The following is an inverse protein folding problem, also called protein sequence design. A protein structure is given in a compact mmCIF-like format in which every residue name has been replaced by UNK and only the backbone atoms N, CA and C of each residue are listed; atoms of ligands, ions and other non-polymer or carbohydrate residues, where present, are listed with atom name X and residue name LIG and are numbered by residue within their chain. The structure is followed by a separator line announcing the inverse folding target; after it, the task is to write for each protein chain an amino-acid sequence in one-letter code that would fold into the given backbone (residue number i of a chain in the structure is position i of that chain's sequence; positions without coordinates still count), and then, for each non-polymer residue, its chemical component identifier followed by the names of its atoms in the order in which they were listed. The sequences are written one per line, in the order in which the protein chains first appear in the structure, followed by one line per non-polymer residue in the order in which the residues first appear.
data_IF_775058603683
#
_entry.id   IF_775058603683
#
_cell.length_a   1.000
_cell.length_b   1.000
_cell.length_c   1.000
_cell.angle_alpha   90.00
_cell.angle_beta   90.00
_cell.angle_gamma   90.00
#
_symmetry.space_group_name_H-M   'P 1'
#
loop_
_entity.id
_entity.type
_entity.pdbx_description
1 polymer ?
#
# COMPACT_ATOMS: atom_id res chain seq x y z
N UNK A 1 -19.88 30.41 -41.38
CA UNK A 1 -19.75 31.87 -40.95
C UNK A 1 -20.37 31.78 -39.27
N UNK A 2 -20.17 31.67 -38.76
CA UNK A 2 -20.96 31.59 -37.22
C UNK A 2 -20.82 33.22 -36.92
N UNK A 3 -22.32 33.82 -37.15
CA UNK A 3 -22.66 34.93 -36.69
C UNK A 3 -22.87 35.17 -35.22
N UNK A 4 -21.66 36.01 -34.25
CA UNK A 4 -21.41 35.65 -33.04
C UNK A 4 -22.89 37.28 -32.95
N UNK A 5 -24.03 37.00 -32.15
CA UNK A 5 -24.36 37.85 -31.65
C UNK A 5 -23.75 39.27 -30.98
N UNK A 6 -23.90 40.49 -30.95
CA UNK A 6 -23.09 41.57 -30.65
C UNK A 6 -22.69 41.45 -29.36
N UNK A 7 -23.44 40.64 -28.39
CA UNK A 7 -23.03 40.65 -26.64
C UNK A 7 -22.77 39.63 -26.17
N UNK A 8 -22.76 38.26 -27.16
CA UNK A 8 -22.10 37.39 -26.51
C UNK A 8 -20.71 36.68 -25.88
N UNK A 9 -20.66 36.76 -24.30
CA UNK A 9 -19.01 36.43 -24.10
C UNK A 9 -19.03 34.87 -24.83
N UNK A 10 -17.64 34.93 -25.05
CA UNK A 10 -16.94 33.53 -25.84
C UNK A 10 -16.06 32.74 -24.56
N UNK A 11 -16.25 31.31 -24.36
CA UNK A 11 -15.46 30.90 -23.48
C UNK A 11 -14.49 29.93 -24.42
N UNK A 12 -13.12 30.45 -24.35
CA UNK A 12 -12.22 29.61 -24.64
C UNK A 12 -11.52 28.47 -23.94
N UNK A 13 -12.05 27.06 -24.41
CA UNK A 13 -11.50 26.24 -23.35
C UNK A 13 -9.77 25.85 -23.90
N UNK A 14 -8.67 25.60 -23.04
CA UNK A 14 -7.72 25.40 -22.70
C UNK A 14 -7.12 24.32 -21.90
N UNK A 15 -6.89 23.21 -22.58
CA UNK A 15 -6.21 21.96 -22.16
C UNK A 15 -4.73 22.66 -21.34
N UNK A 16 -4.21 22.68 -20.66
CA UNK A 16 -2.69 23.10 -19.81
C UNK A 16 -2.47 22.25 -18.93
N UNK A 17 -1.27 21.73 -18.42
CA UNK A 17 -0.71 20.99 -17.24
C UNK A 17 -1.03 22.09 -16.16
N UNK A 18 -0.98 21.95 -15.09
CA UNK A 18 -1.15 22.80 -14.45
C UNK A 18 0.22 23.54 -13.55
N UNK A 19 1.58 22.81 -13.70
CA UNK A 19 2.75 23.40 -14.03
C UNK A 19 3.07 24.19 -15.02
N UNK A 20 2.41 23.97 -15.76
CA UNK A 20 2.85 24.90 -17.58
C UNK A 20 1.57 26.21 -17.56
N UNK A 21 0.49 26.66 -16.68
CA UNK A 21 -0.06 27.44 -16.51
C UNK A 21 0.20 28.62 -16.18
N UNK A 22 0.38 29.37 -17.06
CA UNK A 22 0.67 30.99 -16.26
C UNK A 22 -0.49 31.85 -16.52
N UNK A 23 -0.45 33.37 -15.41
CA UNK A 23 -1.35 34.10 -16.36
C UNK A 23 -0.94 34.85 -17.29
N UNK A 24 0.10 34.93 -17.91
CA UNK A 24 0.79 35.53 -18.70
C UNK A 24 0.12 34.63 -20.01
N UNK A 25 0.44 33.24 -19.75
CA UNK A 25 -0.48 32.44 -21.13
C UNK A 25 -1.40 32.78 -21.14
N UNK A 26 -2.39 32.68 -20.36
CA UNK A 26 -3.91 33.15 -20.40
C UNK A 26 -3.74 34.28 -20.98
N UNK A 27 -3.18 35.01 -20.85
CA UNK A 27 -3.59 36.52 -21.70
C UNK A 27 -2.88 36.35 -22.90
N UNK A 28 -2.13 35.67 -23.21
CA UNK A 28 -1.58 35.53 -24.37
C UNK A 28 -2.43 34.93 -25.25
N UNK A 29 -2.98 34.00 -24.95
CA UNK A 29 -4.30 33.20 -25.46
C UNK A 29 -5.39 33.85 -25.57
N UNK A 30 -5.87 34.32 -24.78
CA UNK A 30 -6.89 35.44 -24.82
C UNK A 30 -6.37 36.93 -25.97
N UNK A 31 -5.31 37.56 -26.37
CA UNK A 31 -4.92 38.17 -27.07
C UNK A 31 -5.04 37.95 -28.53
N UNK A 32 -4.63 36.22 -28.77
CA UNK A 32 -4.84 35.54 -30.05
C UNK A 32 -5.88 35.35 -30.67
N UNK A 33 -6.73 35.27 -29.46
CA UNK A 33 -7.87 35.15 -30.13
C UNK A 33 -8.33 35.91 -30.37
N UNK A 34 -8.30 37.18 -29.70
CA UNK A 34 -9.15 38.73 -30.04
C UNK A 34 -8.80 39.00 -31.40
N UNK A 35 -7.39 38.37 -31.86
CA UNK A 35 -6.66 39.32 -33.42
C UNK A 35 -7.10 38.41 -34.65
N UNK A 36 -7.35 36.97 -33.85
CA UNK A 36 -7.95 35.74 -34.84
C UNK A 36 -8.97 36.06 -35.30
N UNK A 37 -10.12 36.38 -34.48
CA UNK A 37 -11.50 36.72 -34.91
C UNK A 37 -12.16 38.03 -34.78
N UNK A 38 -11.55 38.66 -34.41
CA UNK A 38 -11.93 40.35 -34.36
C UNK A 38 -12.88 40.49 -33.32
N UNK A 39 -12.55 39.70 -32.61
CA UNK A 39 -13.45 39.70 -30.57
C UNK A 39 -12.96 40.70 -30.15
N UNK A 40 -13.51 41.84 -29.09
CA UNK A 40 -12.96 42.28 -28.07
C UNK A 40 -12.63 41.74 -27.18
N UNK A 41 -11.14 41.32 -26.33
CA UNK A 41 -10.53 41.02 -25.22
C UNK A 41 -11.35 40.82 -23.79
N UNK A 42 -12.48 41.80 -23.15
CA UNK A 42 -12.96 41.69 -22.78
C UNK A 42 -14.33 40.81 -22.43
N UNK A 43 -14.68 40.08 -23.96
CA UNK A 43 -15.82 39.33 -24.41
C UNK A 43 -15.07 37.57 -24.09
N UNK A 44 -14.05 37.80 -24.41
CA UNK A 44 -13.19 36.54 -24.32
C UNK A 44 -12.72 35.80 -22.90
N UNK A 45 -13.74 35.05 -22.67
CA UNK A 45 -12.91 33.92 -21.40
C UNK A 45 -12.16 33.24 -21.44
N UNK A 46 -10.92 32.86 -21.38
CA UNK A 46 -10.07 31.66 -21.35
C UNK A 46 -10.60 30.87 -20.48
N UNK A 47 -10.40 29.65 -20.26
CA UNK A 47 -10.80 28.51 -19.25
C UNK A 47 -10.00 27.35 -19.38
N UNK A 48 -8.80 27.77 -18.04
CA UNK A 48 -8.27 26.83 -17.97
C UNK A 48 -8.74 25.43 -17.97
N UNK A 49 -8.21 24.14 -18.37
CA UNK A 49 -8.87 23.01 -18.40
C UNK A 49 -7.51 22.45 -18.02
N UNK A 50 -7.62 21.89 -16.53
CA UNK A 50 -5.90 21.29 -16.18
C UNK A 50 -5.92 19.84 -16.69
N UNK A 51 -5.03 19.41 -17.22
CA UNK A 51 -5.02 17.78 -17.60
C UNK A 51 -3.24 17.49 -16.97
N UNK A 52 -3.48 16.35 -16.69
CA UNK A 52 -2.15 15.64 -16.48
C UNK A 52 -1.89 15.05 -17.78
N UNK A 53 -0.21 14.85 -17.97
CA UNK A 53 0.16 14.56 -19.56
C UNK A 53 1.28 13.70 -19.08
N UNK A 54 1.72 12.73 -20.05
CA UNK A 54 2.61 11.58 -19.41
C UNK A 54 4.01 12.25 -19.79
N UNK A 55 4.92 11.32 -19.98
CA UNK A 55 6.28 11.81 -20.41
C UNK A 55 6.80 12.25 -21.74
N UNK A 56 5.83 11.55 -22.32
CA UNK A 56 5.71 11.96 -23.96
C UNK A 56 4.68 12.93 -24.30
N UNK A 57 3.84 13.83 -23.75
CA UNK A 57 3.03 14.87 -23.57
C UNK A 57 1.77 14.50 -24.00
N UNK A 58 1.73 12.88 -23.83
CA UNK A 58 0.11 12.86 -24.19
C UNK A 58 -0.70 12.92 -23.12
N UNK A 59 -2.08 13.17 -23.14
CA UNK A 59 -2.87 13.32 -21.98
C UNK A 59 -3.56 11.69 -21.38
N UNK A 60 -3.11 11.99 -20.16
CA UNK A 60 -3.51 10.45 -19.14
C UNK A 60 -4.59 10.73 -19.09
N UNK A 61 -5.47 9.34 -19.21
CA UNK A 61 -6.86 9.44 -19.13
C UNK A 61 -7.09 8.79 -18.12
N UNK A 62 -8.08 9.15 -16.90
CA UNK A 62 -8.63 8.69 -15.63
C UNK A 62 -8.86 7.32 -16.09
N UNK A 63 -8.12 6.35 -16.17
CA UNK A 63 -9.19 5.29 -15.96
C UNK A 63 -8.51 4.79 -14.94
N UNK A 64 -8.42 2.95 -14.76
CA UNK A 64 -8.85 2.39 -12.98
C UNK A 64 -6.90 2.66 -12.68
N UNK A 65 -5.97 2.96 -13.49
CA UNK A 65 -4.76 3.69 -13.04
C UNK A 65 -4.57 5.00 -12.48
N UNK A 66 -5.50 5.16 -11.97
CA UNK A 66 -5.52 6.68 -10.73
C UNK A 66 -5.16 6.44 -9.81
N UNK A 67 -5.01 5.00 -8.93
CA UNK A 67 -4.31 4.69 -7.80
C UNK A 67 -2.40 5.08 -8.48
N UNK A 68 -1.95 5.22 -9.33
CA UNK A 68 -0.50 4.83 -9.14
C UNK A 68 0.00 6.26 -9.79
N UNK A 69 -0.84 7.19 -10.50
CA UNK A 69 -0.65 8.22 -10.35
C UNK A 69 -1.04 9.70 -9.40
N UNK A 70 -1.50 8.82 -8.39
CA UNK A 70 -1.87 10.08 -6.74
C UNK A 70 -0.82 10.48 -6.60
N UNK A 71 0.51 9.96 -6.88
CA UNK A 71 1.63 10.33 -5.88
C UNK A 71 2.54 11.38 -7.13
N UNK A 72 1.77 11.58 -8.25
CA UNK A 72 2.62 12.63 -9.07
C UNK A 72 2.00 13.60 -8.97
N UNK A 73 2.93 14.68 -8.41
CA UNK A 73 2.89 16.10 -8.16
C UNK A 73 2.00 16.96 -9.15
N UNK A 74 1.87 16.60 -10.65
CA UNK A 74 0.87 17.20 -11.46
C UNK A 74 -0.22 16.51 -11.12
N UNK A 75 -0.78 15.34 -10.62
CA UNK A 75 -2.26 15.15 -10.43
C UNK A 75 -2.65 16.03 -9.28
N UNK A 76 -1.86 16.03 -7.72
CA UNK A 76 -2.19 16.23 -6.79
C UNK A 76 -2.38 17.64 -6.53
N UNK A 77 -1.91 18.72 -7.50
CA UNK A 77 -1.75 19.88 -7.80
C UNK A 77 -3.59 19.99 -8.79
N UNK A 78 -3.57 19.09 -9.70
CA UNK A 78 -4.67 19.51 -10.27
C UNK A 78 -6.22 18.95 -9.37
N UNK A 79 -5.94 17.89 -9.05
CA UNK A 79 -6.71 17.39 -7.66
C UNK A 79 -7.64 18.81 -6.75
N UNK A 80 -6.30 19.06 -6.23
CA UNK A 80 -6.65 20.47 -5.82
C UNK A 80 -7.23 21.94 -6.43
N UNK A 81 -6.82 21.47 -7.29
CA UNK A 81 -7.68 22.63 -7.67
C UNK A 81 -9.00 22.42 -8.82
N UNK A 82 -9.31 21.14 -9.04
CA UNK A 82 -10.76 20.92 -8.91
C UNK A 82 -11.47 20.60 -7.61
N UNK A 83 -11.14 20.10 -6.87
CA UNK A 83 -11.41 21.01 -5.57
C UNK A 83 -12.18 21.86 -5.17
N UNK A 84 -10.97 23.19 -5.19
CA UNK A 84 -11.40 24.11 -4.94
C UNK A 84 -12.14 25.21 -6.28
N UNK A 85 -13.02 24.31 -7.46
CA UNK A 85 -13.76 24.76 -8.41
C UNK A 85 -14.88 24.22 -7.96
N UNK A 86 -15.15 22.84 -7.42
CA UNK A 86 -16.30 22.42 -7.48
C UNK A 86 -17.03 22.50 -6.13
N UNK A 87 -15.78 23.37 -5.15
CA UNK A 87 -16.39 24.17 -3.95
C UNK A 87 -16.67 26.14 -3.66
N UNK A 88 -16.47 26.09 -5.47
CA UNK A 88 -16.78 27.48 -5.36
C UNK A 88 -15.72 28.46 -4.81
N UNK A 89 -14.26 28.00 -4.70
CA UNK A 89 -13.54 29.05 -4.26
C UNK A 89 -12.47 29.71 -5.44
N UNK A 90 -12.75 30.81 -5.13
CA UNK A 90 -12.41 31.44 -6.20
C UNK A 90 -11.04 32.33 -5.93
N UNK A 91 -11.06 33.01 -4.80
CA UNK A 91 -10.83 33.93 -4.17
C UNK A 91 -8.83 33.38 -3.90
N UNK A 92 -8.37 32.61 -4.29
CA UNK A 92 -7.10 32.13 -4.14
C UNK A 92 -5.77 32.92 -5.09
N UNK A 93 -4.30 32.50 -4.20
CA UNK A 93 -3.48 32.92 -5.73
C UNK A 93 -2.62 31.64 -6.11
N UNK A 94 -2.85 31.35 -7.18
CA UNK A 94 -2.43 30.36 -7.72
C UNK A 94 -1.07 30.29 -7.75
N UNK A 95 -0.27 31.01 -7.91
CA UNK A 95 1.06 31.11 -8.05
C UNK A 95 1.94 30.67 -6.41
N UNK A 96 1.23 31.74 -6.03
CA UNK A 96 1.44 31.02 -4.18
C UNK A 96 1.07 29.26 -4.00
N UNK A 97 0.11 28.95 -4.06
CA UNK A 97 -0.45 27.59 -4.29
C UNK A 97 0.94 26.69 -4.97
N UNK A 98 1.42 26.72 -6.43
CA UNK A 98 2.18 26.42 -7.06
C UNK A 98 3.32 26.42 -6.39
N UNK A 99 3.82 27.52 -6.16
CA UNK A 99 5.23 27.52 -5.35
C UNK A 99 5.04 27.04 -4.21
N UNK A 100 3.69 26.89 -3.22
CA UNK A 100 4.16 25.92 -2.01
C UNK A 100 3.49 24.58 -2.29
N UNK A 101 3.48 23.89 -3.31
CA UNK A 101 3.05 22.98 -3.90
C UNK A 101 4.43 22.41 -4.23
N UNK A 102 5.49 23.06 -5.14
CA UNK A 102 6.46 22.97 -5.33
C UNK A 102 7.21 22.59 -4.01
N UNK A 103 7.70 23.28 -3.54
CA UNK A 103 8.35 23.54 -2.40
C UNK A 103 8.21 22.08 -1.31
N UNK A 104 7.09 22.07 -0.85
CA UNK A 104 6.54 20.40 -0.65
C UNK A 104 7.03 19.49 -1.37
N UNK A 105 6.68 19.10 -2.21
CA UNK A 105 7.31 17.89 -3.48
C UNK A 105 8.32 17.70 -3.45
N UNK A 106 9.18 18.95 -3.65
CA UNK A 106 10.62 18.97 -3.05
C UNK A 106 11.29 18.80 -1.93
N UNK A 107 10.75 18.76 -1.23
CA UNK A 107 10.56 18.21 0.55
C UNK A 107 10.66 16.38 0.26
N UNK A 108 9.79 16.21 -0.28
CA UNK A 108 9.01 14.81 -0.16
C UNK A 108 9.78 13.90 -0.94
N UNK A 109 10.37 13.28 -0.39
CA UNK A 109 11.60 12.42 -0.91
C UNK A 109 10.09 10.96 -1.61
N UNK A 110 9.95 11.07 -2.80
CA UNK A 110 9.28 10.13 -3.64
C UNK A 110 9.70 8.61 -3.40
N UNK A 111 10.99 9.01 -3.71
CA UNK A 111 11.67 7.64 -3.34
C UNK A 111 11.21 6.72 -2.35
N UNK A 112 10.79 7.09 -1.42
CA UNK A 112 10.23 6.17 0.27
C UNK A 112 8.90 5.48 -0.56
N UNK A 113 8.38 6.32 -1.03
CA UNK A 113 7.11 5.63 -1.72
C UNK A 113 7.24 4.28 -2.76
N UNK A 114 8.81 4.37 -3.36
CA UNK A 114 9.44 3.69 -4.24
C UNK A 114 9.42 2.24 -3.33
N UNK A 115 9.75 2.25 -1.73
CA UNK A 115 9.88 1.40 -1.04
C UNK A 115 8.54 0.25 -0.56
N UNK A 116 7.56 0.88 -1.14
CA UNK A 116 6.61 -0.31 -1.18
C UNK A 116 6.52 -1.38 -2.66
N UNK A 117 7.44 -2.67 -1.96
CA UNK A 117 7.83 -3.42 -2.64
C UNK A 117 6.45 -4.26 -2.89
N UNK A 118 6.40 -4.56 -4.57
CA UNK A 118 5.41 -5.43 -4.58
C UNK A 118 6.11 -7.08 -4.03
N UNK A 119 5.18 -7.36 -3.21
CA UNK A 119 5.43 -8.87 -2.69
C UNK A 119 4.06 -9.78 -2.71
N UNK A 120 4.55 -11.22 -2.99
CA UNK A 120 3.52 -12.05 -2.80
C UNK A 120 4.33 -13.45 -2.45
N UNK A 121 3.24 -13.91 -1.54
CA UNK A 121 3.61 -15.11 -0.67
C UNK A 121 3.98 -16.04 -2.23
N UNK A 122 4.36 -17.46 -2.16
CA UNK A 122 4.72 -18.38 -2.85
C UNK A 122 4.30 -19.60 -2.26
N UNK A 123 4.82 -19.75 -1.18
CA UNK A 123 4.46 -20.83 -0.29
C UNK A 123 4.88 -20.77 0.89
N UNK A 124 4.22 -21.43 1.78
CA UNK A 124 4.04 -21.56 3.49
C UNK A 124 3.97 -22.93 3.88
N UNK A 125 4.86 -23.22 4.69
CA UNK A 125 5.18 -24.23 6.10
C UNK A 125 5.16 -24.16 7.44
N UNK A 126 3.96 -24.84 7.84
CA UNK A 126 3.80 -24.78 9.52
C UNK A 126 3.45 -25.79 10.39
N UNK A 127 3.88 -25.87 11.72
CA UNK A 127 3.98 -27.04 12.28
C UNK A 127 3.33 -26.44 13.73
N UNK A 128 2.12 -26.80 14.38
CA UNK A 128 2.25 -26.26 15.89
C UNK A 128 1.45 -25.06 16.11
N UNK A 129 0.81 -24.42 15.10
CA UNK A 129 0.09 -23.08 15.08
C UNK A 129 -1.11 -23.23 15.19
N UNK A 130 -1.73 -22.48 16.10
CA UNK A 130 -3.21 -22.74 16.30
C UNK A 130 -4.05 -23.76 16.66
N UNK A 131 -4.67 -23.79 15.22
CA UNK A 131 -5.64 -25.14 14.99
C UNK A 131 -4.95 -26.06 14.64
N UNK A 132 -3.70 -25.48 13.54
CA UNK A 132 -3.03 -26.72 12.85
C UNK A 132 -1.96 -27.64 14.15
N UNK A 133 -1.94 -29.00 13.09
CA UNK A 133 -0.68 -30.10 14.03
C UNK A 133 0.55 -29.72 13.29
N UNK A 134 1.43 -30.96 13.32
CA UNK A 134 2.58 -30.86 12.41
C UNK A 134 2.25 -30.78 10.84
N UNK A 135 3.27 -30.12 10.48
CA UNK A 135 3.76 -30.75 9.11
C UNK A 135 3.12 -30.22 7.54
N UNK A 136 2.36 -28.81 8.29
CA UNK A 136 1.39 -28.29 6.86
C UNK A 136 2.36 -27.94 5.60
N UNK A 137 1.62 -27.85 5.16
CA UNK A 137 2.10 -27.02 3.63
C UNK A 137 0.99 -26.16 2.72
N UNK A 138 1.36 -25.04 2.11
CA UNK A 138 0.46 -25.01 1.41
C UNK A 138 1.28 -23.95 0.08
N UNK A 139 0.72 -24.43 -0.99
CA UNK A 139 1.78 -23.85 -2.26
C UNK A 139 0.81 -22.17 -3.13
N UNK A 140 0.99 -21.13 -3.27
CA UNK A 140 0.28 -19.77 -4.00
C UNK A 140 0.60 -19.98 -5.06
N UNK A 141 2.28 -20.58 -5.03
CA UNK A 141 2.11 -19.82 -6.64
C UNK A 141 1.62 -20.07 -7.91
N UNK A 142 0.56 -21.30 -8.51
CA UNK A 142 -0.15 -21.36 -9.00
C UNK A 142 -1.63 -21.46 -9.23
N UNK A 143 -1.89 -20.31 -8.27
CA UNK A 143 -3.44 -20.05 -7.41
C UNK A 143 -3.94 -18.94 -7.68
N UNK A 144 -5.20 -18.61 -8.61
CA UNK A 144 -5.67 -17.43 -8.86
C UNK A 144 -6.68 -16.87 -7.35
N UNK A 145 -8.52 -17.65 -7.95
CA UNK A 145 -9.15 -17.40 -7.07
C UNK A 145 -9.28 -18.47 -5.69
N UNK A 146 -8.72 -18.20 -4.48
CA UNK A 146 -9.25 -19.58 -3.51
C UNK A 146 -10.97 -18.71 -2.66
N UNK A 147 -11.27 -20.30 -2.85
CA UNK A 147 -12.53 -20.49 -1.84
C UNK A 147 -12.03 -21.41 -0.70
N UNK A 148 -11.97 -21.15 0.58
CA UNK A 148 -11.95 -22.11 1.89
C UNK A 148 -13.00 -22.35 2.26
N UNK A 149 -13.54 -23.36 2.34
CA UNK A 149 -14.77 -24.28 2.83
C UNK A 149 -13.88 -25.13 4.17
N UNK A 150 -15.27 -25.34 4.99
CA UNK A 150 -15.05 -25.95 6.29
C UNK A 150 -16.07 -27.29 6.09
N UNK A 151 -15.97 -28.35 6.17
CA UNK A 151 -16.01 -29.63 6.62
C UNK A 151 -16.80 -29.41 7.86
N UNK A 152 -16.44 -28.62 8.85
CA UNK A 152 -17.10 -28.89 9.88
C UNK A 152 -18.47 -28.16 10.45
N UNK A 153 -19.40 -28.81 10.90
CA UNK A 153 -21.04 -27.70 10.89
C UNK A 153 -20.44 -26.78 12.13
N UNK A 154 -19.65 -27.01 12.79
CA UNK A 154 -19.33 -25.56 14.12
C UNK A 154 -18.71 -24.40 13.11
N UNK A 155 -18.45 -24.61 12.18
CA UNK A 155 -17.60 -23.40 11.38
C UNK A 155 -16.23 -23.12 11.94
N UNK A 156 -15.13 -24.30 12.37
CA UNK A 156 -14.33 -23.60 13.29
C UNK A 156 -12.66 -24.62 12.70
N UNK A 157 -13.02 -24.81 11.79
CA UNK A 157 -12.15 -25.40 10.12
C UNK A 157 -10.44 -24.57 10.04
N UNK A 158 -10.43 -23.53 10.76
CA UNK A 158 -8.96 -22.85 11.08
C UNK A 158 -9.17 -22.15 9.84
N UNK A 159 -10.22 -21.32 8.94
CA UNK A 159 -9.77 -20.45 7.77
C UNK A 159 -9.58 -19.74 7.83
N UNK A 160 -9.72 -18.38 9.14
CA UNK A 160 -9.20 -17.59 9.81
C UNK A 160 -7.47 -17.79 9.79
N UNK A 161 -7.44 -18.43 10.72
CA UNK A 161 -6.14 -19.37 11.01
C UNK A 161 -5.14 -19.13 9.69
N UNK A 162 -5.62 -19.68 8.68
CA UNK A 162 -4.60 -19.95 7.27
C UNK A 162 -4.53 -19.11 6.83
N UNK A 163 -5.88 -17.72 6.35
CA UNK A 163 -5.86 -16.81 5.67
C UNK A 163 -5.13 -15.56 6.35
N UNK A 164 -5.55 -15.47 7.35
CA UNK A 164 -5.04 -14.37 8.60
C UNK A 164 -3.87 -14.30 9.30
N UNK A 165 -4.01 -15.42 10.55
CA UNK A 165 -3.04 -15.28 11.78
C UNK A 165 -1.67 -15.83 10.93
N UNK A 166 -1.71 -16.78 9.91
CA UNK A 166 -0.71 -17.54 9.71
C UNK A 166 0.36 -17.00 8.90
N UNK A 167 -0.75 -16.21 8.10
CA UNK A 167 0.67 -14.99 7.07
C UNK A 167 0.94 -13.54 7.98
N UNK A 168 0.02 -13.15 8.16
CA UNK A 168 0.16 -12.11 9.40
C UNK A 168 1.39 -12.49 10.81
N UNK A 169 1.80 -13.94 11.01
CA UNK A 169 2.11 -14.25 12.10
C UNK A 169 4.15 -14.43 11.23
N UNK A 170 3.35 -15.15 9.71
CA UNK A 170 4.95 -14.97 9.25
C UNK A 170 5.48 -14.03 8.78
N UNK A 171 4.72 -12.76 8.36
CA UNK A 171 5.19 -11.70 7.96
C UNK A 171 5.76 -10.29 8.89
N UNK A 172 4.90 -10.42 10.13
CA UNK A 172 5.04 -9.67 11.33
C UNK A 172 5.20 -10.26 12.88
N UNK A 173 4.92 -11.74 12.84
CA UNK A 173 5.36 -12.29 14.42
C UNK A 173 3.92 -12.20 15.02
N UNK A 174 2.74 -11.30 14.56
CA UNK A 174 2.26 -11.27 15.70
C UNK A 174 0.77 -12.18 15.04
N UNK A 175 -0.39 -12.48 15.58
CA UNK A 175 -1.67 -12.70 15.17
C UNK A 175 -2.63 -11.50 15.83
N UNK A 176 -3.80 -11.47 14.86
CA UNK A 176 -4.87 -11.01 15.10
C UNK A 176 -5.85 -11.33 16.18
N UNK A 177 -6.02 -12.36 16.90
CA UNK A 177 -7.00 -12.83 17.71
C UNK A 177 -6.52 -13.08 19.17
N UNK A 178 -4.82 -12.89 19.43
CA UNK A 178 -4.04 -13.24 20.23
C UNK A 178 -2.97 -11.98 20.75
N UNK A 179 -2.76 -11.51 21.93
CA UNK A 179 -1.83 -10.60 21.74
C UNK A 179 -0.58 -11.45 22.42
N UNK A 180 -0.53 -12.41 23.19
CA UNK A 180 0.18 -13.33 23.75
C UNK A 180 0.81 -14.54 23.21
N UNK A 181 2.00 -14.83 22.77
CA UNK A 181 2.77 -15.64 22.10
C UNK A 181 2.26 -17.00 22.87
N UNK A 182 2.66 -17.32 23.58
CA UNK A 182 1.82 -18.53 24.47
C UNK A 182 0.32 -19.07 23.57
N UNK A 183 -0.56 -18.12 23.31
CA UNK A 183 -1.75 -18.89 22.86
C UNK A 183 -1.25 -19.16 21.39
N UNK A 184 -0.26 -18.87 21.05
CA UNK A 184 -0.12 -19.82 19.26
C UNK A 184 0.33 -21.07 19.34
N UNK A 185 0.51 -21.31 20.68
CA UNK A 185 0.68 -22.71 20.48
C UNK A 185 -0.53 -23.71 20.27
N UNK A 186 -0.69 -24.78 19.24
CA UNK A 186 -2.15 -25.62 19.09
C UNK A 186 -2.51 -26.21 20.58
N UNK A 187 -3.60 -25.83 20.95
CA UNK A 187 -4.27 -25.89 22.79
C UNK A 187 -4.10 -27.62 22.75
N UNK A 188 -4.51 -28.61 21.31
CA UNK A 188 -4.74 -30.09 21.48
C UNK A 188 -3.03 -30.89 21.72
N UNK A 189 -2.11 -29.98 21.73
CA UNK A 189 -1.21 -30.71 21.23
C UNK A 189 0.34 -29.56 22.57
N UNK A 190 -0.84 -30.01 23.84
CA UNK A 190 -0.08 -30.14 25.12
C UNK A 190 1.23 -29.75 25.23
N UNK A 191 2.12 -30.72 24.74
CA UNK A 191 3.22 -30.94 25.05
C UNK A 191 4.22 -30.25 23.77
N UNK A 192 3.75 -29.50 22.79
CA UNK A 192 4.46 -28.78 21.51
C UNK A 192 4.90 -28.18 22.09
N UNK A 193 6.25 -28.13 22.25
CA UNK A 193 7.77 -27.06 22.84
C UNK A 193 7.88 -25.84 21.79
N UNK A 194 7.76 -26.23 20.47
CA UNK A 194 7.63 -25.12 19.58
C UNK A 194 6.53 -24.89 18.35
N UNK A 195 6.34 -23.67 17.94
CA UNK A 195 5.99 -23.62 16.57
C UNK A 195 6.78 -23.14 15.46
N UNK A 196 6.76 -23.65 14.42
CA UNK A 196 7.33 -23.03 13.35
C UNK A 196 6.25 -22.60 12.19
N UNK A 197 7.01 -21.54 11.54
CA UNK A 197 6.23 -20.95 10.27
C UNK A 197 7.11 -20.50 9.15
N UNK A 198 7.36 -21.18 8.07
CA UNK A 198 8.38 -20.74 7.26
C UNK A 198 7.63 -20.51 5.60
N UNK A 199 7.85 -19.60 5.42
CA UNK A 199 7.59 -19.00 4.03
C UNK A 199 8.19 -18.38 2.99
N UNK A 200 8.18 -18.80 1.38
CA UNK A 200 8.79 -18.09 0.55
C UNK A 200 7.99 -16.82 -0.10
N UNK A 201 8.67 -15.85 -0.27
CA UNK A 201 7.89 -14.65 -0.42
C UNK A 201 8.67 -14.02 -1.93
N UNK A 202 8.06 -14.01 -2.81
CA UNK A 202 8.63 -13.00 -3.83
C UNK A 202 8.43 -11.31 -3.80
N UNK A 203 9.88 -10.40 -3.89
CA UNK A 203 9.67 -9.31 -3.53
C UNK A 203 10.45 -8.82 -5.02
N UNK A 204 9.65 -7.83 -5.81
CA UNK A 204 9.98 -6.90 -6.88
C UNK A 204 11.26 -8.26 -7.86
N UNK A 205 10.55 -9.72 -7.58
CA UNK A 205 11.27 -10.89 -8.61
C UNK A 205 12.27 -11.39 -8.05
N UNK A 206 12.46 -11.06 -6.38
CA UNK A 206 13.40 -12.30 -5.93
C UNK A 206 12.94 -12.61 -4.95
N UNK A 207 13.36 -13.91 -4.48
CA UNK A 207 12.82 -14.93 -3.66
C UNK A 207 13.35 -14.47 -2.21
N UNK A 208 12.56 -14.52 -1.26
CA UNK A 208 13.22 -14.82 0.17
C UNK A 208 12.47 -15.64 0.91
N UNK A 209 13.12 -16.00 1.62
CA UNK A 209 12.58 -17.17 3.44
C UNK A 209 12.47 -16.30 4.11
N UNK A 210 10.91 -15.98 4.68
CA UNK A 210 11.05 -15.99 6.58
C UNK A 210 10.97 -16.94 7.24
N UNK A 211 11.82 -16.87 8.12
CA UNK A 211 11.48 -18.10 9.15
C UNK A 211 11.19 -17.67 10.77
N UNK A 212 10.13 -18.26 11.37
CA UNK A 212 9.63 -17.83 12.52
C UNK A 212 9.37 -19.16 13.36
N UNK A 213 10.28 -19.33 14.70
CA UNK A 213 10.07 -19.91 15.87
C UNK A 213 9.70 -19.69 16.54
N UNK A 214 8.74 -19.66 17.61
CA UNK A 214 8.10 -19.65 18.76
C UNK A 214 8.96 -20.89 19.69
N UNK A 215 9.09 -20.89 20.72
CA UNK A 215 10.28 -22.15 21.71
C UNK A 215 9.26 -21.95 23.02
N UNK A 216 9.08 -22.98 23.71
CA UNK A 216 8.31 -22.45 24.85
C UNK A 216 9.33 -24.21 25.58
N UNK A 217 9.45 -23.88 27.43
CA UNK A 217 9.74 -25.42 28.14
C UNK A 217 8.76 -26.20 27.78
N UNK A 218 9.36 -27.62 27.48
CA UNK A 218 8.45 -28.82 28.12
C UNK A 218 7.48 -28.53 29.39
N UNK A 219 5.94 -29.64 28.88
CA UNK A 219 5.19 -29.42 30.24
C UNK A 219 5.59 -29.40 31.57
N UNK A 220 6.27 -30.57 31.45
CA UNK A 220 7.13 -30.54 33.54
C UNK A 220 7.69 -29.63 33.73
N UNK A 221 8.28 -28.76 33.05
CA UNK A 221 9.26 -27.12 33.23
C UNK A 221 8.66 -26.49 33.41
N UNK A 222 7.37 -26.13 32.41
CA UNK A 222 6.68 -24.95 32.47
C UNK A 222 6.25 -24.34 34.26
N UNK A 223 6.21 -23.35 34.42
CA UNK A 223 6.17 -22.35 35.33
C UNK A 223 4.99 -21.10 34.85
N UNK A 224 4.71 -20.34 35.86
CA UNK A 224 4.04 -19.26 35.49
C UNK A 224 4.70 -17.97 35.23
N UNK A 225 6.24 -18.44 35.10
CA UNK A 225 7.07 -17.17 34.83
C UNK A 225 8.20 -17.68 33.55
N UNK A 226 7.23 -19.38 33.28
CA UNK A 226 8.09 -19.40 32.00
C UNK A 226 7.80 -18.27 30.83
N UNK A 227 8.78 -17.89 29.49
CA UNK A 227 8.60 -17.11 28.59
C UNK A 227 8.44 -17.87 27.47
N UNK A 228 8.13 -17.78 26.49
CA UNK A 228 7.85 -18.16 25.25
C UNK A 228 9.16 -17.14 24.51
N UNK A 229 9.94 -17.40 23.84
CA UNK A 229 10.89 -16.94 23.03
C UNK A 229 10.59 -16.97 21.44
N UNK A 230 10.84 -15.73 20.64
CA UNK A 230 10.77 -15.93 19.33
C UNK A 230 11.96 -16.01 18.25
N UNK A 231 12.58 -16.67 17.66
CA UNK A 231 13.18 -16.23 16.90
C UNK A 231 12.59 -15.96 15.30
N UNK A 232 13.34 -15.15 14.79
CA UNK A 232 13.15 -14.67 13.56
C UNK A 232 14.42 -14.55 12.41
N UNK A 233 14.22 -15.72 11.17
CA UNK A 233 15.27 -15.96 10.28
C UNK A 233 14.36 -15.09 9.07
N UNK A 234 15.80 -14.19 8.36
CA UNK A 234 15.32 -13.82 6.91
C UNK A 234 16.68 -14.14 5.50
N UNK A 235 16.01 -14.90 5.04
CA UNK A 235 17.24 -15.36 3.88
C UNK A 235 16.72 -14.50 2.18
N UNK A 236 17.83 -13.98 1.42
CA UNK A 236 17.50 -14.02 0.18
C UNK A 236 17.48 -15.30 -0.46
N UNK A 237 17.07 -15.77 -1.51
CA UNK A 237 17.50 -16.70 -2.35
C UNK A 237 18.18 -16.23 -3.61
N UNK A 238 19.12 -16.70 -3.77
CA UNK A 238 20.41 -16.64 -5.04
C UNK A 238 20.58 -17.52 -6.01
N UNK A 239 19.61 -17.26 -6.96
CA UNK A 239 19.37 -18.64 -8.21
C UNK A 239 17.65 -19.07 -8.29
N UNK A 240 18.16 -19.67 -9.58
CA UNK A 240 16.43 -19.49 -10.53
C UNK A 240 15.88 -20.93 -10.26
N UNK A 241 16.38 -22.05 -9.65
CA UNK A 241 15.51 -23.27 -9.84
C UNK A 241 15.89 -23.43 -8.37
N UNK A 242 14.01 -24.17 -7.81
CA UNK A 242 13.88 -24.77 -6.51
C UNK A 242 14.67 -26.14 -6.52
N UNK A 243 15.14 -26.68 -7.10
CA UNK A 243 15.69 -27.79 -6.79
C UNK A 243 16.57 -27.63 -5.34
N UNK A 244 16.02 -28.59 -4.38
CA UNK A 244 16.40 -28.66 -3.19
C UNK A 244 17.19 -27.45 -2.36
N UNK A 245 16.68 -26.64 -1.97
CA UNK A 245 17.92 -25.43 -1.04
C UNK A 245 19.00 -26.31 -0.24
N UNK A 246 19.89 -26.47 -0.98
CA UNK A 246 21.09 -26.22 -0.43
C UNK A 246 21.29 -25.04 0.76
N UNK A 247 21.81 -25.21 1.54
CA UNK A 247 22.28 -23.97 2.35
C UNK A 247 23.13 -22.65 1.58
N UNK A 248 23.76 -23.37 -0.06
CA UNK A 248 24.75 -22.45 0.16
C UNK A 248 23.93 -21.18 -1.48
N UNK A 249 22.97 -21.15 -1.49
CA UNK A 249 22.18 -20.24 -2.20
C UNK A 249 21.79 -19.28 -1.57
N UNK A 250 21.52 -18.95 -0.30
CA UNK A 250 21.14 -18.54 0.59
C UNK A 250 21.68 -17.07 1.16
N UNK A 251 21.64 -16.26 0.74
CA UNK A 251 22.01 -14.72 1.46
C UNK A 251 21.56 -14.76 3.10
N UNK A 252 21.88 -14.73 4.00
CA UNK A 252 21.56 -14.09 5.14
C UNK A 252 22.16 -13.26 5.92
N UNK A 253 21.04 -13.03 6.17
CA UNK A 253 20.48 -11.41 6.74
C UNK A 253 20.11 -11.10 7.86
N UNK A 254 20.70 -12.55 8.61
CA UNK A 254 20.38 -12.28 10.19
C UNK A 254 20.97 -10.99 10.63
N UNK A 255 20.79 -10.37 11.23
CA UNK A 255 21.21 -9.72 12.53
C UNK A 255 21.33 -10.06 13.83
N UNK A 256 22.44 -10.32 14.83
CA UNK A 256 22.67 -10.75 15.86
C UNK A 256 20.96 -10.31 16.71
N UNK A 257 20.11 -9.62 16.32
CA UNK A 257 18.86 -9.44 16.96
C UNK A 257 17.55 -9.56 16.33
N UNK A 258 16.42 -9.87 16.67
CA UNK A 258 15.61 -10.59 15.92
C UNK A 258 14.78 -9.40 15.60
N UNK A 259 14.66 -7.85 16.60
CA UNK A 259 14.49 -6.85 16.34
C UNK A 259 14.79 -5.67 15.39
N UNK A 260 16.19 -6.30 15.02
CA UNK A 260 16.78 -5.92 13.64
C UNK A 260 16.11 -6.30 12.29
N UNK A 261 15.88 -7.53 12.14
CA UNK A 261 15.73 -8.69 11.18
C UNK A 261 13.98 -8.06 11.04
N UNK A 262 13.11 -8.01 11.76
CA UNK A 262 11.93 -7.58 11.66
C UNK A 262 11.93 -6.13 11.58
N UNK A 263 12.34 -5.40 11.70
CA UNK A 263 12.77 -3.90 10.60
C UNK A 263 12.86 -4.14 9.24
N UNK A 264 14.28 -4.52 9.27
CA UNK A 264 14.39 -5.28 7.69
C UNK A 264 13.23 -5.46 7.04
N UNK A 265 12.03 -6.70 7.54
CA UNK A 265 11.42 -7.09 6.90
C UNK A 265 10.34 -6.21 6.68
N UNK A 266 9.91 -5.08 8.05
CA UNK A 266 8.84 -4.13 7.65
C UNK A 266 9.20 -3.04 6.50
N UNK A 267 10.60 -3.20 6.49
CA UNK A 267 11.03 -1.86 5.54
C UNK A 267 10.63 -2.71 4.26
N UNK A 268 10.60 -4.02 3.51
CA UNK A 268 10.75 -4.63 2.65
C UNK A 268 9.11 -4.47 2.29
N UNK A 269 8.12 -4.86 3.06
CA UNK A 269 6.82 -5.59 2.56
C UNK A 269 5.82 -4.55 3.92
N UNK A 270 6.06 -3.37 3.99
CA UNK A 270 5.12 -2.55 4.56
C UNK A 270 5.15 -3.18 6.43
N UNK A 271 3.97 -2.41 6.66
CA UNK A 271 4.17 -2.33 8.33
C UNK A 271 2.87 -3.38 8.34
N UNK A 272 1.97 -3.64 9.85
CA UNK A 272 1.25 -4.55 10.39
C UNK A 272 -0.67 -4.24 9.57
N UNK A 273 -0.59 -2.85 9.74
CA UNK A 273 -1.83 -1.98 9.43
C UNK A 273 -2.33 -2.15 8.43
N UNK A 274 -1.45 -1.88 7.34
CA UNK A 274 -1.09 -2.20 6.24
C UNK A 274 -1.55 -3.20 5.69
N UNK A 275 -1.22 -4.54 5.97
CA UNK A 275 -1.44 -5.77 6.09
C UNK A 275 -2.86 -5.92 6.29
N UNK A 276 -3.53 -5.61 7.33
CA UNK A 276 -4.69 -5.56 8.22
C UNK A 276 -5.84 -5.03 7.30
N UNK A 277 -5.33 -3.96 6.99
CA UNK A 277 -6.71 -3.44 5.88
C UNK A 277 -6.63 -3.31 4.51
N UNK A 278 -5.29 -3.67 3.97
CA UNK A 278 -5.24 -3.93 2.58
C UNK A 278 -5.43 -5.45 1.89
N UNK A 279 -4.63 -6.08 3.03
CA UNK A 279 -4.51 -7.71 2.37
C UNK A 279 -5.26 -8.52 3.03
N UNK A 280 -5.87 -8.28 4.21
CA UNK A 280 -6.49 -9.41 5.43
C UNK A 280 -7.84 -8.44 5.49
N UNK A 281 -8.30 -8.10 4.57
CA UNK A 281 -9.30 -7.31 5.30
C UNK A 281 -11.19 -8.24 5.88
N UNK A 282 -11.25 -7.86 6.92
CA UNK A 282 -12.40 -8.52 7.89
C UNK A 282 -13.15 -7.56 8.18
N UNK A 283 -14.77 -7.97 8.59
CA UNK A 283 -15.58 -7.39 9.27
C UNK A 283 -15.15 -6.24 10.12
N UNK A 284 -14.26 -7.10 10.87
CA UNK A 284 -13.94 -6.33 12.38
C UNK A 284 -12.74 -5.18 12.14
N UNK A 285 -12.07 -5.96 10.91
CA UNK A 285 -10.75 -4.30 10.53
C UNK A 285 -11.12 -2.98 9.76
N UNK A 286 -12.69 -3.17 9.35
CA UNK A 286 -14.02 -1.96 8.40
C UNK A 286 -14.27 -1.20 9.41
N UNK A 287 -15.08 -1.91 10.74
CA UNK A 287 -15.45 -2.10 11.60
C UNK A 287 -14.72 -0.96 12.83
N UNK A 288 -13.55 -1.15 12.86
CA UNK A 288 -12.31 -0.64 13.76
C UNK A 288 -11.80 0.63 12.88
N UNK A 289 -11.73 0.75 11.85
CA UNK A 289 -11.75 1.72 10.66
C UNK A 289 -12.91 2.44 10.97
N UNK A 290 -13.44 2.40 10.68
CA UNK A 290 -15.43 3.21 10.66
C UNK A 290 -14.92 3.93 11.84
N UNK A 291 -14.63 3.19 13.49
CA UNK A 291 -14.80 3.54 14.61
C UNK A 291 -13.41 4.45 15.56
N UNK A 292 -12.96 4.29 14.34
CA UNK A 292 -11.44 5.09 14.97
C UNK A 292 -11.83 6.36 14.61
N UNK A 293 -11.11 7.56 15.82
CA UNK A 293 -11.21 9.13 15.54
C UNK A 293 -11.23 9.71 14.80
N UNK A 294 -11.65 10.28 14.10
CA UNK A 294 -11.51 11.37 12.61
C UNK A 294 -9.76 11.69 12.27
N UNK A 295 -9.39 12.29 13.04
CA UNK A 295 -8.05 11.99 13.01
C UNK A 295 -7.18 11.22 12.78
N UNK A 296 -7.20 9.98 13.36
CA UNK A 296 -6.61 8.58 13.21
C UNK A 296 -7.32 8.05 11.93
N UNK A 297 -8.63 8.04 11.68
CA UNK A 297 -8.66 7.62 10.53
C UNK A 297 -8.43 8.34 9.03
N UNK A 298 -7.97 9.78 9.52
CA UNK A 298 -7.46 10.82 8.22
C UNK A 298 -6.20 10.36 8.04
N UNK A 299 -5.67 10.53 9.02
CA UNK A 299 -3.91 9.76 9.52
C UNK A 299 -3.78 8.60 8.36
N UNK A 300 -4.42 7.57 8.37
CA UNK A 300 -4.25 6.29 7.74
C UNK A 300 -5.06 5.96 6.52
N UNK A 301 -5.95 7.16 6.06
CA UNK A 301 -6.01 7.35 4.55
C UNK A 301 -4.91 8.21 3.70
N UNK A 302 -4.92 9.40 4.43
CA UNK A 302 -3.81 9.65 3.64
C UNK A 302 -2.31 8.93 3.66
N UNK A 303 -1.82 8.03 4.70
CA UNK A 303 -1.03 7.09 4.62
C UNK A 303 -0.66 6.16 3.31
N UNK A 304 -2.61 5.81 2.89
CA UNK A 304 -2.63 4.77 2.05
C UNK A 304 -2.28 5.50 0.51
N UNK A 305 -2.82 6.49 0.82
CA UNK A 305 -3.16 7.42 -1.10
C UNK A 305 -1.53 8.47 -0.81
N UNK A 306 -0.88 8.16 0.19
CA UNK A 306 1.01 8.29 0.06
C UNK A 306 1.06 10.08 -0.02
N UNK A 307 0.20 10.86 0.81
CA UNK A 307 -0.12 11.67 1.65
C UNK A 307 0.78 12.08 2.51
N UNK A 308 1.51 11.41 3.41
CA UNK A 308 1.89 10.79 4.76
C UNK A 308 3.32 9.46 4.55
N UNK A 309 4.10 10.01 5.03
CA UNK A 309 4.79 8.99 5.49
C UNK A 309 5.05 7.67 6.56
#
# INVERSE_FOLDING_TARGET
MIEIKEKSKINVHWNVSPYDYTKEAENSIQSKMSRKYGIPKDRIKVVPEFIVLDDKGDKIALTTDVVQNINEPQFQLKLMLDWLSVNNITDYDFELIKKIDSEINGKINYQIYDKYHRYSVKWVKWSNFLSYGENNYFDFSNIGHIVLLSSNPSNQGGKTTFCVDLLRFLLFGSCSRYKTQDKYFNKHLAEATSVVVEGCINIDGCDYIIKRTLSRPSLDKRSSKSKTTQKVEYYRLVGSELEELDEYDVENFQDESSVKTNKIIKESIGNEDDFDLIMSVTDSTLDELVKKKDTERGRLLARWIGLLP
#
